data_IF_031200852827
#
_entry.id   IF_031200852827
#
_cell.length_a   1.000
_cell.length_b   1.000
_cell.length_c   1.000
_cell.angle_alpha   90.00
_cell.angle_beta   90.00
_cell.angle_gamma   90.00
#
_symmetry.space_group_name_H-M   'P 1'
#
loop_
_entity.id
_entity.type
_entity.pdbx_description
1 polymer ?
#
# COMPACT_ATOMS: atom_id res chain seq x y z
N UNK A 1 1.65 11.65 -10.22
CA UNK A 1 1.55 11.55 -9.30
C UNK A 1 0.60 12.03 -8.65
N UNK A 2 -0.39 11.42 -7.82
CA UNK A 2 -1.71 12.74 -7.52
C UNK A 2 -2.94 12.39 -7.88
N UNK A 3 -3.84 13.11 -8.07
CA UNK A 3 -5.26 13.96 -8.83
C UNK A 3 -5.27 15.59 -9.07
N UNK A 4 -6.14 16.14 -9.95
CA UNK A 4 -6.70 17.48 -9.61
C UNK A 4 -8.18 17.64 -9.83
N UNK A 5 -9.01 15.92 -9.28
CA UNK A 5 -9.87 15.88 -8.84
C UNK A 5 -9.94 16.77 -7.28
N UNK A 6 -11.67 17.53 -7.16
CA UNK A 6 -11.46 18.09 -6.13
C UNK A 6 -13.15 17.61 -5.48
N UNK A 7 -13.02 18.05 -4.04
CA UNK A 7 -14.50 17.67 -3.24
C UNK A 7 -14.87 18.94 -2.89
N UNK A 8 -15.81 19.14 -4.38
CA UNK A 8 -16.21 20.38 -4.37
C UNK A 8 -17.80 20.98 -3.00
N UNK A 9 -18.13 19.68 -3.25
CA UNK A 9 -19.50 20.09 -1.92
C UNK A 9 -19.15 19.37 -0.88
N UNK A 10 -17.92 18.90 -0.51
CA UNK A 10 -17.75 18.20 0.99
C UNK A 10 -18.39 17.09 0.85
N UNK A 11 -18.51 16.75 0.29
CA UNK A 11 -19.57 15.14 0.21
C UNK A 11 -18.36 14.03 0.94
N UNK A 12 -17.18 13.96 1.41
CA UNK A 12 -16.42 13.11 2.40
C UNK A 12 -16.67 13.66 3.56
N UNK A 13 -16.67 14.55 3.87
CA UNK A 13 -17.29 15.44 5.24
C UNK A 13 -18.23 15.07 6.15
N UNK A 14 -19.48 15.22 4.80
CA UNK A 14 -20.92 15.12 5.37
C UNK A 14 -21.40 13.57 5.46
N UNK A 15 -20.37 12.32 4.95
CA UNK A 15 -20.65 11.20 4.82
C UNK A 15 -20.19 10.61 6.22
N UNK A 16 -18.99 11.59 7.09
CA UNK A 16 -18.43 11.70 8.62
C UNK A 16 -16.86 10.89 8.31
N UNK A 17 -16.36 11.23 7.01
CA UNK A 17 -15.11 10.76 6.76
C UNK A 17 -14.18 12.05 7.67
N UNK A 18 -12.69 11.25 7.61
CA UNK A 18 -11.96 12.18 8.50
C UNK A 18 -11.23 13.05 7.26
N UNK A 19 -11.50 13.55 5.98
CA UNK A 19 -10.61 14.55 5.61
C UNK A 19 -11.89 14.60 3.91
N UNK A 20 -12.02 15.65 3.55
CA UNK A 20 -12.44 15.97 2.20
C UNK A 20 -11.96 14.99 0.98
N UNK A 21 -12.83 13.98 0.23
CA UNK A 21 -12.12 13.43 -1.10
C UNK A 21 -10.87 14.48 -1.65
N UNK A 22 -10.40 13.70 -2.13
CA UNK A 22 -8.84 14.07 -3.29
C UNK A 22 -7.67 15.18 -2.23
N UNK A 23 -8.27 15.66 -1.06
CA UNK A 23 -7.99 16.56 -0.46
C UNK A 23 -5.95 16.60 -0.18
N UNK A 24 -5.81 15.30 0.24
CA UNK A 24 -4.36 15.09 0.71
C UNK A 24 -3.41 14.33 -0.97
N UNK A 25 -4.30 14.34 -1.67
CA UNK A 25 -3.88 13.47 -3.41
C UNK A 25 -3.57 14.70 -4.23
N UNK A 26 -3.80 15.74 -4.19
CA UNK A 26 -3.77 17.11 -4.53
C UNK A 26 -2.85 17.61 -4.69
N UNK A 27 -2.33 18.84 -5.42
CA UNK A 27 -2.25 18.77 -6.84
C UNK A 27 -1.81 17.53 -7.67
N UNK A 28 -2.14 17.20 -8.61
CA UNK A 28 -1.69 16.64 -9.86
C UNK A 28 0.24 16.82 -10.09
N UNK A 29 1.24 16.17 -9.68
CA UNK A 29 2.51 16.69 -10.21
C UNK A 29 3.42 15.31 -10.81
N UNK A 30 4.42 16.06 -11.51
CA UNK A 30 5.40 14.85 -11.74
C UNK A 30 6.67 14.66 -11.06
N UNK A 31 6.86 13.51 -11.38
CA UNK A 31 7.76 12.95 -10.23
C UNK A 31 8.85 12.03 -11.18
N UNK A 32 10.34 12.37 -11.02
CA UNK A 32 10.90 11.71 -11.84
C UNK A 32 11.37 10.94 -10.56
N UNK A 33 11.24 9.08 -11.22
CA UNK A 33 11.84 7.90 -10.46
C UNK A 33 12.76 7.38 -11.47
N UNK A 34 13.86 7.28 -10.61
CA UNK A 34 14.89 6.15 -11.22
C UNK A 34 14.15 4.77 -11.43
N UNK A 35 14.84 4.00 -12.41
CA UNK A 35 14.26 2.82 -12.33
C UNK A 35 14.01 1.72 -11.16
N UNK A 36 13.58 0.92 -11.08
CA UNK A 36 13.24 -0.04 -10.12
C UNK A 36 12.46 -0.86 -10.39
N UNK A 37 12.96 -1.97 -9.43
CA UNK A 37 11.62 -3.61 -9.49
C UNK A 37 10.69 -3.09 -8.75
N UNK A 38 9.89 -3.91 -8.69
CA UNK A 38 8.79 -4.14 -7.63
C UNK A 38 7.92 -5.46 -7.92
N UNK A 39 7.99 -5.92 -6.70
CA UNK A 39 7.34 -7.15 -6.37
C UNK A 39 5.79 -7.43 -6.85
N UNK A 40 6.02 -8.03 -7.86
CA UNK A 40 4.04 -8.46 -8.50
C UNK A 40 3.31 -8.72 -7.19
N UNK A 41 3.43 -8.94 -6.43
CA UNK A 41 2.59 -9.03 -5.19
C UNK A 41 3.26 -9.00 -4.14
N UNK A 42 1.99 -8.79 -3.33
CA UNK A 42 2.24 -8.93 -1.38
C UNK A 42 3.07 -9.64 -1.48
N UNK A 43 4.02 -9.38 0.09
CA UNK A 43 4.91 -10.72 1.02
C UNK A 43 3.86 -11.56 1.42
N UNK A 44 4.04 -12.97 1.02
CA UNK A 44 3.13 -14.17 1.26
C UNK A 44 3.57 -14.81 2.95
N UNK A 45 2.96 -14.97 3.80
CA UNK A 45 2.85 -15.56 4.92
C UNK A 45 3.77 -17.31 5.18
N UNK A 46 4.50 -17.25 3.46
CA UNK A 46 5.36 -18.57 3.78
C UNK A 46 6.70 -17.71 3.71
N UNK A 47 6.55 -16.43 2.86
CA UNK A 47 8.02 -15.63 2.60
C UNK A 47 8.23 -15.24 4.04
N UNK A 48 7.61 -14.50 4.77
CA UNK A 48 7.85 -13.98 5.86
C UNK A 48 8.17 -15.02 7.08
N UNK A 49 7.58 -16.10 6.71
CA UNK A 49 8.02 -17.20 8.13
C UNK A 49 9.19 -17.61 7.78
N UNK A 50 9.72 -17.53 6.39
CA UNK A 50 11.38 -17.92 6.23
C UNK A 50 12.21 -17.20 7.05
N UNK A 51 11.52 -15.43 6.79
CA UNK A 51 12.56 -14.64 6.85
C UNK A 51 12.52 -14.71 8.87
N UNK A 52 11.07 -14.79 9.95
CA UNK A 52 11.25 -15.48 10.92
C UNK A 52 12.07 -16.33 11.58
N UNK A 53 12.50 -17.43 10.67
CA UNK A 53 13.42 -18.77 11.24
C UNK A 53 14.59 -18.42 10.66
N UNK A 54 14.89 -17.43 9.61
CA UNK A 54 16.55 -17.16 9.44
C UNK A 54 16.76 -16.30 10.74
N UNK A 55 16.33 -14.95 10.88
CA UNK A 55 16.29 -14.13 11.67
C UNK A 55 16.01 -14.50 13.24
N UNK A 56 15.50 -15.43 13.86
CA UNK A 56 14.81 -15.58 15.29
C UNK A 56 14.00 -14.74 15.28
N UNK A 57 13.20 -13.81 14.21
CA UNK A 57 12.49 -12.44 14.83
C UNK A 57 11.20 -12.95 15.42
N UNK A 58 10.18 -12.83 15.81
CA UNK A 58 8.71 -13.32 16.45
C UNK A 58 8.05 -13.01 15.14
N UNK A 59 7.01 -14.26 14.91
CA UNK A 59 6.07 -14.48 13.83
C UNK A 59 5.22 -13.50 14.42
N UNK A 60 4.12 -12.95 13.24
CA UNK A 60 2.96 -12.45 13.91
C UNK A 60 2.22 -12.71 14.92
N UNK A 61 1.41 -11.91 15.55
CA UNK A 61 0.77 -12.80 16.81
C UNK A 61 -0.39 -13.72 16.25
N UNK A 62 -1.54 -13.11 15.45
CA UNK A 62 -2.11 -14.50 15.41
C UNK A 62 -1.83 -15.94 14.43
N UNK A 63 -0.39 -16.26 14.75
CA UNK A 63 0.55 -17.32 14.15
C UNK A 63 0.61 -18.43 15.73
N UNK A 64 -0.04 -17.95 16.86
CA UNK A 64 0.18 -18.72 17.85
C UNK A 64 -0.58 -19.55 18.04
N UNK A 65 -0.70 -20.79 18.78
CA UNK A 65 0.50 -20.93 19.32
C UNK A 65 2.08 -21.68 18.49
N UNK A 66 1.31 -21.85 17.37
CA UNK A 66 1.96 -22.65 16.14
C UNK A 66 3.72 -22.11 16.14
N UNK A 67 3.69 -20.37 16.15
CA UNK A 67 4.57 -20.19 15.66
C UNK A 67 4.93 -20.22 14.12
N UNK A 68 3.82 -20.44 13.25
CA UNK A 68 3.80 -20.54 12.19
C UNK A 68 2.58 -20.20 11.82
N UNK A 69 2.05 -19.52 10.46
CA UNK A 69 0.75 -20.06 9.57
C UNK A 69 0.01 -20.83 9.60
N UNK A 70 -1.27 -20.75 9.74
CA UNK A 70 -2.40 -21.93 9.78
C UNK A 70 -1.75 -22.47 8.38
N UNK A 71 -2.00 -24.07 8.27
CA UNK A 71 -2.38 -24.95 6.93
C UNK A 71 -3.28 -24.48 6.27
N UNK A 72 -2.10 -24.45 4.63
CA UNK A 72 -2.77 -23.81 3.64
C UNK A 72 -3.28 -22.31 3.43
N UNK A 73 -2.27 -21.59 4.23
CA UNK A 73 -2.46 -19.88 4.61
C UNK A 73 -1.16 -19.18 4.00
N UNK A 74 -0.26 -20.27 3.22
CA UNK A 74 0.93 -20.24 2.98
C UNK A 74 1.01 -18.71 1.71
N UNK A 75 -0.16 -18.60 0.86
CA UNK A 75 -0.03 -18.20 -0.42
C UNK A 75 -0.90 -16.72 0.20
N UNK A 76 -1.70 -16.37 1.72
CA UNK A 76 -1.99 -15.69 1.83
C UNK A 76 -0.77 -14.61 2.31
N UNK A 77 -1.46 -13.09 1.62
CA UNK A 77 -0.06 -11.83 2.15
C UNK A 77 -0.04 -11.61 3.75
N UNK A 78 1.22 -11.62 3.94
CA UNK A 78 1.16 -11.33 5.44
C UNK A 78 0.63 -10.24 6.31
N UNK A 79 -0.14 -10.34 7.35
CA UNK A 79 -0.49 -9.53 8.12
C UNK A 79 -0.25 -9.29 9.32
N UNK A 80 -0.66 -8.13 10.21
CA UNK A 80 -0.34 -7.97 12.00
C UNK A 80 1.47 -7.69 11.61
N UNK A 81 1.77 -6.95 10.73
CA UNK A 81 3.24 -6.50 10.74
C UNK A 81 3.04 -4.89 10.47
N UNK A 82 3.94 -4.36 11.73
CA UNK A 82 4.27 -3.45 12.12
C UNK A 82 5.42 -2.66 10.61
N UNK A 83 5.01 -1.03 10.15
CA UNK A 83 6.36 -0.99 9.07
C UNK A 83 7.67 -1.19 9.30
N UNK A 84 8.28 -1.14 10.48
CA UNK A 84 9.21 -1.80 11.51
C UNK A 84 9.42 -3.19 10.72
N UNK A 85 8.51 -3.94 10.87
CA UNK A 85 8.59 -5.22 10.81
C UNK A 85 8.65 -5.53 9.29
N UNK A 86 8.10 -4.95 8.53
CA UNK A 86 7.91 -4.95 6.71
C UNK A 86 9.32 -4.48 6.66
N UNK A 87 9.67 -3.34 7.24
CA UNK A 87 11.15 -2.94 6.78
C UNK A 87 12.04 -4.26 6.61
N UNK A 88 12.29 -4.45 8.27
CA UNK A 88 13.28 -5.33 8.77
C UNK A 88 12.99 -6.37 7.59
N UNK A 89 11.83 -7.26 7.28
CA UNK A 89 11.76 -8.25 5.87
C UNK A 89 12.78 -7.59 5.05
N UNK A 90 12.21 -6.44 4.40
CA UNK A 90 13.00 -6.24 2.74
C UNK A 90 14.14 -5.71 3.06
N UNK A 91 14.87 -5.62 3.79
CA UNK A 91 15.99 -5.32 4.26
C UNK A 91 17.23 -6.56 4.51
N UNK A 92 16.14 -7.43 5.11
CA UNK A 92 16.59 -9.10 4.68
C UNK A 92 16.91 -9.86 3.64
N UNK A 93 15.57 -9.53 3.57
CA UNK A 93 15.49 -10.04 1.63
C UNK A 93 16.26 -9.28 0.29
N UNK A 94 16.87 -8.49 0.75
CA UNK A 94 18.31 -7.46 -0.25
C UNK A 94 17.11 -6.75 -1.11
N UNK A 95 15.82 -6.15 -0.44
CA UNK A 95 15.32 -5.48 -0.88
C UNK A 95 14.60 -3.78 -0.22
N UNK A 96 13.88 -3.11 -0.37
CA UNK A 96 13.15 -1.96 0.81
C UNK A 96 12.07 -2.20 0.67
N UNK A 97 10.68 -1.25 0.97
CA UNK A 97 9.83 -0.63 1.06
C UNK A 97 9.67 0.20 -0.31
N UNK A 98 8.56 -0.01 -1.05
CA UNK A 98 8.52 0.83 -2.06
C UNK A 98 8.26 2.42 -1.96
N UNK A 99 9.20 3.63 -2.56
CA UNK A 99 8.38 4.77 -1.73
C UNK A 99 6.50 4.88 -2.73
N UNK A 100 5.75 6.00 -2.19
CA UNK A 100 4.78 5.95 -2.35
C UNK A 100 4.68 6.27 -3.94
N UNK A 101 5.74 6.89 -4.27
CA UNK A 101 5.53 7.34 -5.93
C UNK A 101 5.58 6.40 -6.47
N UNK A 102 6.78 5.30 -6.45
CA UNK A 102 6.62 3.87 -6.75
C UNK A 102 5.65 3.07 -6.90
N UNK A 103 4.67 3.18 -5.91
CA UNK A 103 4.00 2.15 -5.34
C UNK A 103 2.63 2.89 -6.67
N UNK A 104 2.51 3.69 -6.75
CA UNK A 104 1.50 4.64 -7.49
C UNK A 104 1.93 4.73 -8.85
N UNK A 105 2.97 4.61 -9.24
CA UNK A 105 3.84 4.56 -10.49
C UNK A 105 3.09 2.77 -10.97
N UNK A 106 3.34 2.05 -10.10
CA UNK A 106 3.63 1.02 -10.14
C UNK A 106 1.94 0.00 -10.97
N UNK A 107 1.43 0.77 -10.09
CA UNK A 107 -0.24 0.54 -10.06
C UNK A 107 -0.91 1.33 -11.27
N UNK A 108 -0.82 2.59 -11.74
CA UNK A 108 -1.08 3.56 -12.93
C UNK A 108 -0.86 3.25 -13.84
N UNK A 109 0.51 2.84 -13.94
CA UNK A 109 1.26 2.65 -15.43
C UNK A 109 1.96 4.48 -16.36
N UNK A 110 1.65 4.40 -17.28
CA UNK A 110 2.53 5.84 -17.49
C UNK A 110 1.10 6.76 -18.07
N UNK A 111 -0.16 6.13 -18.13
CA UNK A 111 -1.30 7.04 -18.72
C UNK A 111 -1.95 7.16 -17.82
N UNK A 112 -1.61 7.11 -16.22
CA UNK A 112 -2.30 7.39 -14.80
C UNK A 112 -3.03 7.06 -14.30
N UNK A 113 -3.71 5.51 -14.95
CA UNK A 113 -5.01 4.77 -14.51
C UNK A 113 -5.64 5.17 -13.45
N UNK A 114 -6.92 5.45 -13.46
CA UNK A 114 -7.56 5.81 -11.68
C UNK A 114 -7.24 4.49 -11.06
N UNK A 115 -7.59 2.89 -11.31
CA UNK A 115 -7.44 1.91 -10.88
C UNK A 115 -6.36 1.11 -11.92
N UNK A 116 -5.47 -0.16 -11.27
CA UNK A 116 -4.54 -0.75 -11.59
C UNK A 116 -5.07 -1.53 -13.40
N UNK A 117 -6.46 -1.44 -13.14
CA UNK A 117 -7.41 -2.51 -14.32
C UNK A 117 -7.99 -1.80 -15.34
N UNK A 118 -7.84 -0.01 -15.44
CA UNK A 118 -8.15 0.82 -16.27
C UNK A 118 -8.90 1.98 -15.07
N UNK A 119 -9.83 3.05 -15.96
CA UNK A 119 -10.29 4.28 -15.14
C UNK A 119 -12.15 3.41 -15.01
N UNK A 120 -12.44 2.07 -15.39
CA UNK A 120 -13.65 1.93 -14.45
C UNK A 120 -13.75 1.28 -13.29
N UNK A 121 -14.31 1.55 -12.58
CA UNK A 121 -14.87 0.64 -11.03
C UNK A 121 -15.34 -0.77 -11.45
N UNK A 122 -14.41 -1.90 -10.73
CA UNK A 122 -15.21 -2.84 -10.69
C UNK A 122 -15.35 -3.22 -9.25
N UNK A 123 -15.75 -3.58 -8.26
CA UNK A 123 -15.72 -4.98 -7.37
C UNK A 123 -15.12 -6.30 -8.02
N UNK A 124 -15.27 -6.81 -8.51
CA UNK A 124 -14.84 -8.31 -9.52
C UNK A 124 -13.28 -8.38 -9.68
N UNK A 125 -13.02 -6.94 -9.75
CA UNK A 125 -11.38 -6.70 -10.31
C UNK A 125 -10.82 -6.52 -9.13
N UNK A 126 -11.09 -6.69 -7.68
CA UNK A 126 -10.36 -7.15 -6.66
C UNK A 126 -10.64 -7.71 -5.23
N UNK A 127 -9.68 -8.03 -4.62
CA UNK A 127 -10.44 -8.50 -3.27
C UNK A 127 -11.08 -7.69 -2.20
N UNK A 128 -12.20 -7.06 -2.84
CA UNK A 128 -12.94 -5.74 -1.83
C UNK A 128 -14.26 -6.36 -1.23
N UNK A 129 -14.34 -5.63 0.12
CA UNK A 129 -15.88 -5.76 0.82
C UNK A 129 -16.80 -5.11 -0.25
N UNK A 130 -18.01 -5.91 -0.42
CA UNK A 130 -19.21 -6.15 -1.05
C UNK A 130 -20.49 -5.40 0.06
N UNK A 131 -20.22 -5.41 0.82
CA UNK A 131 -20.91 -4.90 1.96
C UNK A 131 -20.47 -4.91 3.43
N UNK A 132 -21.40 -3.91 3.97
CA UNK A 132 -21.32 -3.70 5.60
C UNK A 132 -21.76 -4.55 6.53
N UNK A 133 -22.92 -5.48 5.63
CA UNK A 133 -23.10 -6.91 6.32
C UNK A 133 -22.23 -7.97 6.42
N UNK A 134 -21.22 -8.11 5.78
CA UNK A 134 -20.40 -8.64 5.23
C UNK A 134 -18.98 -8.07 6.18
N UNK A 135 -19.51 -8.29 7.42
CA UNK A 135 -18.30 -8.21 8.79
C UNK A 135 -16.89 -8.90 8.23
N UNK A 136 -17.60 -10.11 7.76
CA UNK A 136 -15.97 -10.60 7.17
C UNK A 136 -16.50 -10.59 5.29
N UNK A 137 -15.91 -9.58 4.54
CA UNK A 137 -15.56 -9.74 3.51
C UNK A 137 -14.95 -11.68 3.34
N UNK A 138 -14.83 -12.39 2.13
CA UNK A 138 -14.45 -13.79 2.19
C UNK A 138 -13.13 -13.64 2.29
N UNK A 139 -12.57 -12.63 3.29
CA UNK A 139 -11.18 -12.38 4.19
C UNK A 139 -9.96 -12.78 2.87
N UNK A 140 -8.78 -12.55 3.74
CA UNK A 140 -7.61 -12.62 2.51
C UNK A 140 -7.75 -13.70 1.23
N UNK A 141 -7.50 -13.14 0.86
CA UNK A 141 -6.76 -14.10 -1.13
C UNK A 141 -5.96 -14.36 -0.81
N UNK A 142 -5.38 -15.77 -1.43
CA UNK A 142 -3.99 -15.85 -1.99
C UNK A 142 -4.00 -14.74 -2.81
N UNK A 143 -2.25 -14.17 -2.99
CA UNK A 143 -1.78 -13.60 -3.85
C UNK A 143 -1.75 -13.81 -5.38
N UNK A 144 -2.52 -12.76 -6.17
CA UNK A 144 -2.68 -13.33 -7.26
C UNK A 144 -3.73 -13.88 -8.05
N UNK A 145 -4.93 -13.61 -6.65
CA UNK A 145 -6.26 -14.08 -7.35
C UNK A 145 -6.91 -13.89 -8.21
N UNK A 146 -6.18 -12.70 -9.15
CA UNK A 146 -7.31 -11.45 -9.82
C UNK A 146 -6.39 -11.13 -10.62
N UNK A 147 -5.68 -11.85 -12.07
CA UNK A 147 -5.10 -11.59 -12.54
C UNK A 147 -5.42 -10.99 -14.02
N UNK A 148 -6.21 -11.28 -14.24
CA UNK A 148 -6.86 -10.13 -15.10
C UNK A 148 -7.19 -8.74 -14.37
N UNK A 149 -6.68 -8.25 -13.65
CA UNK A 149 -6.54 -6.93 -12.74
C UNK A 149 -5.31 -6.40 -12.53
N UNK A 150 -4.26 -7.02 -13.42
CA UNK A 150 -2.99 -6.90 -13.12
C UNK A 150 -2.68 -5.36 -13.54
N UNK A 151 -1.98 -4.30 -13.07
CA UNK A 151 -1.83 -2.70 -13.66
C UNK A 151 -0.86 -3.32 -14.82
N UNK A 152 -0.62 -1.82 -15.47
CA UNK A 152 0.23 -1.72 -16.91
C UNK A 152 1.58 -2.79 -17.08
N UNK A 153 2.07 -2.66 -15.63
CA UNK A 153 3.36 -3.18 -15.20
C UNK A 153 3.65 -4.52 -15.06
N UNK A 154 2.20 -4.90 -14.85
CA UNK A 154 1.70 -6.68 -14.40
C UNK A 154 2.04 -6.68 -12.60
N UNK A 155 2.02 -5.44 -12.10
CA UNK A 155 2.03 -6.06 -10.30
C UNK A 155 0.23 -6.07 -10.15
N UNK A 156 0.13 -7.55 -9.17
CA UNK A 156 -1.26 -8.02 -9.04
C UNK A 156 -1.67 -7.09 -7.67
N UNK A 157 -2.69 -7.59 -7.14
CA UNK A 157 -2.89 -6.90 -5.91
C UNK A 157 -2.74 -5.80 -5.66
N UNK A 158 -2.62 -4.62 -6.69
CA UNK A 158 -2.46 -3.06 -6.30
C UNK A 158 -3.68 -2.55 -5.45
N UNK A 159 -5.24 -3.08 -5.17
CA UNK A 159 -6.07 -2.86 -5.01
C UNK A 159 -6.92 -3.71 -4.40
N UNK A 160 -7.32 -3.73 -3.42
CA UNK A 160 -8.09 -5.10 -2.31
C UNK A 160 -7.01 -5.64 -1.60
N UNK A 161 -7.16 -7.15 -1.15
CA UNK A 161 -6.31 -7.75 -0.46
C UNK A 161 -5.98 -7.23 1.13
N UNK A 162 -4.52 -6.53 1.41
CA UNK A 162 -4.71 -5.70 1.84
C UNK A 162 -4.19 -4.44 1.83
N UNK A 163 -4.04 -3.61 2.94
CA UNK A 163 -3.19 -2.19 2.76
C UNK A 163 -1.92 -2.56 2.76
N UNK A 164 -0.70 -1.59 2.52
CA UNK A 164 0.35 -1.77 1.86
C UNK A 164 1.40 -0.63 2.75
N UNK A 165 2.31 -0.81 3.37
CA UNK A 165 3.06 0.18 3.90
C UNK A 165 3.87 0.42 2.47
N UNK A 166 4.17 1.60 2.23
CA UNK A 166 5.13 2.62 1.72
C UNK A 166 6.09 2.95 2.61
N UNK A 167 7.55 3.55 2.03
CA UNK A 167 8.69 4.22 2.68
C UNK A 167 8.40 5.32 3.52
N UNK A 168 7.23 6.11 2.54
CA UNK A 168 6.66 7.28 2.90
C UNK A 168 5.79 7.92 4.44
N UNK A 169 6.40 8.81 5.18
CA UNK A 169 5.62 9.28 5.65
C UNK A 169 4.73 9.90 5.10
N UNK A 170 3.41 10.33 6.59
CA UNK A 170 2.14 11.15 5.81
C UNK A 170 2.52 12.13 5.44
N UNK A 171 3.24 13.01 4.28
CA UNK A 171 3.53 14.35 4.64
C UNK A 171 2.65 14.67 3.19
N UNK A 172 2.34 16.38 3.28
CA UNK A 172 1.54 17.29 1.86
C UNK A 172 2.60 16.92 0.66
N UNK A 173 1.63 16.83 -0.24
CA UNK A 173 2.35 16.77 -1.80
C UNK A 173 2.97 18.18 -1.79
N UNK A 174 3.97 18.52 -3.47
CA UNK A 174 4.26 19.93 -3.20
C UNK A 174 3.58 20.31 -3.91
N UNK A 175 2.97 22.06 -3.29
CA UNK A 175 1.56 22.61 -3.58
C UNK A 175 0.42 22.38 -2.58
N UNK A 176 0.49 20.87 -2.04
CA UNK A 176 -1.03 21.11 -1.26
C UNK A 176 -1.20 21.82 -0.35
N UNK A 177 -2.58 22.77 -0.31
CA UNK A 177 -3.30 23.29 0.11
C UNK A 177 -4.11 23.06 1.28
N UNK A 178 -4.13 21.69 1.48
CA UNK A 178 -4.66 21.02 2.35
C UNK A 178 -4.20 21.13 3.72
N UNK A 179 -4.87 21.74 4.80
CA UNK A 179 -4.38 21.47 6.06
C UNK A 179 -4.20 20.39 6.81
N UNK A 180 -3.16 19.23 7.41
CA UNK A 180 -3.79 17.99 8.14
C UNK A 180 -3.09 18.27 9.76
N UNK A 181 -3.39 18.22 11.01
CA UNK A 181 -2.62 18.00 11.92
C UNK A 181 -2.46 16.89 12.29
N UNK A 182 -2.37 15.28 10.72
CA UNK A 182 -1.71 14.45 10.84
C UNK A 182 -0.40 14.28 9.88
N UNK A 183 -0.03 15.21 9.35
CA UNK A 183 0.89 15.31 8.60
C UNK A 183 2.45 15.57 9.45
N UNK A 184 3.39 14.64 9.29
CA UNK A 184 4.76 14.97 9.47
C UNK A 184 5.02 13.38 9.67
N UNK A 185 6.12 13.46 10.94
CA UNK A 185 6.51 11.92 10.93
C UNK A 185 5.76 11.17 12.08
N UNK A 186 4.56 11.39 11.93
CA UNK A 186 3.87 10.87 13.54
C UNK A 186 3.05 9.45 12.77
N UNK A 187 2.73 9.79 11.19
CA UNK A 187 2.09 8.40 10.62
C UNK A 187 2.84 8.05 9.14
N UNK A 188 2.68 6.55 9.12
CA UNK A 188 3.37 6.29 7.71
C UNK A 188 2.23 5.81 6.59
N UNK A 189 2.48 6.45 5.29
CA UNK A 189 1.06 5.94 4.15
C UNK A 189 0.78 4.88 3.92
N UNK A 190 -0.22 4.19 3.72
CA UNK A 190 -0.55 3.35 3.17
C UNK A 190 -1.22 3.48 1.76
N UNK A 191 -1.50 2.07 0.78
CA UNK A 191 -1.82 2.12 -0.20
C UNK A 191 -2.73 1.40 -0.80
N UNK A 192 -3.54 1.26 -1.73
CA UNK A 192 -4.54 -0.34 -1.94
C UNK A 192 -5.79 -0.59 -1.59
N UNK A 193 -5.69 -0.14 -0.55
CA UNK A 193 -7.28 -0.30 0.05
C UNK A 193 -6.92 -1.90 0.29
N UNK A 194 -8.23 -2.74 1.35
CA UNK A 194 -7.90 -4.16 1.75
C UNK A 194 -9.58 -4.52 1.50
N UNK A 195 -9.73 -5.82 1.55
CA UNK A 195 -10.72 -6.75 1.99
C UNK A 195 -11.70 -6.60 2.72
N UNK A 196 -11.20 -5.43 4.13
CA UNK A 196 -12.09 -4.80 4.65
C UNK A 196 -12.86 -3.81 3.85
N UNK A 197 -14.45 -3.74 4.97
CA UNK A 197 -15.16 -2.83 4.55
C UNK A 197 -14.51 -1.49 4.87
N UNK A 198 -15.23 0.01 3.92
CA UNK A 198 -15.37 1.09 4.38
C UNK A 198 -15.83 1.64 5.43
N UNK A 199 -16.91 1.10 6.28
CA UNK A 199 -17.37 2.04 6.94
C UNK A 199 -19.34 1.43 7.19
N UNK A 200 -19.65 1.78 7.89
CA UNK A 200 -21.44 1.89 7.72
C UNK A 200 -22.41 2.49 6.79
N UNK A 201 -21.60 2.18 5.35
CA UNK A 201 -22.85 3.67 4.54
C UNK A 201 -23.56 2.32 3.81
N UNK A 202 -24.87 2.96 3.35
CA UNK A 202 -26.05 1.87 2.58
C UNK A 202 -25.47 2.04 0.87
N UNK A 203 -26.15 0.58 0.40
CA UNK A 203 -26.04 0.28 -0.43
C UNK A 203 -25.18 1.26 -1.81
N UNK A 204 -25.76 2.24 -2.54
CA UNK A 204 -24.85 3.01 -3.75
C UNK A 204 -24.02 3.87 -2.95
N UNK A 205 -24.01 4.40 -1.98
CA UNK A 205 -23.00 5.38 -1.33
C UNK A 205 -21.92 4.54 -0.58
N UNK A 206 -21.85 3.24 -0.07
CA UNK A 206 -21.20 2.08 -0.23
C UNK A 206 -20.18 2.01 -1.03
N UNK A 207 -20.98 1.86 -2.52
CA UNK A 207 -20.42 1.53 -3.50
C UNK A 207 -19.87 2.63 -3.99
N UNK A 208 -19.97 3.77 -3.86
CA UNK A 208 -19.23 5.11 -4.47
C UNK A 208 -17.91 5.24 -3.26
N UNK A 209 -18.52 5.06 -1.58
CA UNK A 209 -17.01 5.71 -1.09
C UNK A 209 -15.76 4.27 -1.03
N UNK A 210 -16.23 3.33 -1.76
CA UNK A 210 -15.29 1.59 -2.29
C UNK A 210 -14.27 2.49 -3.10
N UNK A 211 -15.52 2.86 -4.45
CA UNK A 211 -15.00 3.11 -5.53
C UNK A 211 -13.76 4.35 -5.61
N UNK A 212 -14.10 5.47 -4.09
CA UNK A 212 -13.13 6.38 -4.30
C UNK A 212 -11.97 5.92 -3.68
N UNK A 213 -11.96 5.17 -2.78
CA UNK A 213 -10.77 4.53 -1.76
C UNK A 213 -9.90 3.50 -2.41
N UNK A 214 -10.82 3.06 -3.55
CA UNK A 214 -9.86 2.22 -4.29
C UNK A 214 -9.05 2.86 -5.44
N UNK A 215 -9.36 4.31 -5.80
CA UNK A 215 -7.96 4.61 -6.58
C UNK A 215 -6.74 4.76 -5.92
N UNK A 216 -5.81 4.08 -7.23
CA UNK A 216 -4.63 3.97 -7.20
C UNK A 216 -4.00 5.40 -6.44
N UNK A 217 -4.54 6.88 -6.43
CA UNK A 217 -3.87 7.30 -5.98
C UNK A 217 -4.27 7.51 -4.51
N UNK A 218 -5.10 7.32 -3.95
CA UNK A 218 -5.64 7.56 -2.64
C UNK A 218 -4.93 6.63 -1.19
N UNK A 219 -4.56 7.64 -0.49
CA UNK A 219 -3.30 7.80 0.55
C UNK A 219 -4.43 7.53 1.76
N UNK A 220 -3.70 6.48 2.76
CA UNK A 220 -4.48 6.13 4.08
C UNK A 220 -2.80 6.42 4.69
N UNK A 221 -3.24 6.39 6.17
CA UNK A 221 -2.17 6.63 7.04
C UNK A 221 -2.12 5.97 8.30
N UNK A 222 -1.50 5.52 9.03
CA UNK A 222 -1.29 4.56 10.00
C UNK A 222 0.16 4.72 10.86
N UNK A 223 -0.74 4.47 12.47
CA UNK A 223 1.12 5.02 13.08
C UNK A 223 1.89 3.75 12.70
N UNK A 224 2.96 3.86 12.79
CA UNK A 224 3.97 2.92 11.76
C UNK A 224 4.41 2.19 13.22
N UNK A 225 3.84 1.86 14.23
CA UNK A 225 3.90 0.57 15.14
C UNK A 225 2.63 -0.47 14.85
N UNK A 226 1.66 0.12 14.51
CA UNK A 226 0.00 -0.86 14.43
C UNK A 226 0.33 -1.92 13.59
N UNK A 227 -0.22 -3.02 14.03
CA UNK A 227 -0.30 -4.54 13.71
C UNK A 227 -1.57 -4.70 13.34
N UNK A 228 -1.92 -4.83 12.32
CA UNK A 228 -3.64 -4.89 11.61
C UNK A 228 -3.64 -6.38 10.60
N UNK A 229 -5.26 -6.83 10.94
CA UNK A 229 -5.02 -8.03 10.36
C UNK A 229 -5.46 -7.55 8.59
N UNK A 230 -5.42 -6.28 8.18
CA UNK A 230 -5.58 -6.20 6.79
C UNK A 230 -4.70 -5.33 6.18
N UNK A 231 -3.17 -5.24 7.06
CA UNK A 231 -2.19 -4.50 6.66
C UNK A 231 -1.25 -5.01 6.13
N UNK A 232 -0.65 -5.42 5.27
CA UNK A 232 0.74 -6.16 4.39
C UNK A 232 1.38 -5.22 3.81
N UNK A 233 2.49 -5.89 2.95
CA UNK A 233 3.34 -5.03 2.20
C UNK A 233 3.64 -5.96 1.25
N UNK A 234 4.17 -4.95 0.22
CA UNK A 234 5.38 -5.72 -1.13
C UNK A 234 6.46 -4.95 -1.11
N UNK A 235 7.97 -5.26 -1.17
CA UNK A 235 9.00 -4.88 -2.17
C UNK A 235 9.63 -4.34 -2.99
N UNK A 236 10.35 -3.18 -3.06
CA UNK A 236 10.91 -2.75 -4.16
C UNK A 236 12.32 -3.08 -4.26
N UNK A 237 13.66 -2.78 -5.49
CA UNK A 237 14.82 -2.72 -5.12
C UNK A 237 15.36 -1.94 -6.10
N UNK A 238 16.15 -0.55 -5.94
CA UNK A 238 17.02 -0.21 -6.97
C UNK A 238 17.11 -0.91 -8.22
N UNK A 239 17.54 -0.47 -9.64
CA UNK A 239 18.12 -0.96 -10.61
C UNK A 239 19.43 -0.14 -10.31
N UNK A 240 20.42 -1.16 -10.48
CA UNK A 240 21.54 -0.57 -10.18
C UNK A 240 22.07 -0.08 -11.75
N UNK A 241 22.60 0.79 -11.85
CA UNK A 241 23.30 1.33 -12.72
C UNK A 241 24.69 0.18 -13.12
N UNK A 242 24.96 -0.11 -14.56
CA UNK A 242 26.03 -0.88 -15.30
C UNK A 242 27.25 -0.20 -14.38
N UNK A 243 27.57 0.94 -13.89
CA UNK A 243 28.81 0.96 -12.74
C UNK A 243 28.51 0.46 -11.80
N UNK A 244 27.18 1.13 -10.98
CA UNK A 244 27.11 0.66 -10.03
C UNK A 244 26.84 -0.97 -9.37
N UNK A 245 26.61 -1.63 -10.40
CA UNK A 245 26.92 -3.31 -10.72
C UNK A 245 28.45 -3.86 -10.67
N UNK A 246 29.23 -3.25 -10.93
CA UNK A 246 30.38 -3.45 -11.01
C UNK A 246 31.21 -3.05 -9.94
N UNK A 247 31.32 -1.90 -9.25
CA UNK A 247 31.57 -1.81 -8.50
C UNK A 247 31.03 -1.45 -7.07
N UNK A 248 30.19 -1.36 -7.09
CA UNK A 248 29.10 -1.46 -5.81
C UNK A 248 28.56 0.25 -5.60
N UNK A 249 28.09 0.16 -4.85
CA UNK A 249 27.22 1.50 -4.64
C UNK A 249 28.52 2.52 -4.35
N UNK A 250 28.64 4.04 -4.73
CA UNK A 250 29.82 4.70 -4.08
C UNK A 250 28.81 5.03 -2.28
N UNK A 251 29.44 4.80 -1.10
CA UNK A 251 29.04 5.23 0.04
C UNK A 251 28.61 7.05 -0.02
N UNK A 252 27.67 7.08 -0.34
CA UNK A 252 26.81 8.55 -0.33
C UNK A 252 27.75 9.35 0.90
N UNK A 253 28.35 10.24 1.09
CA UNK A 253 29.04 10.63 1.67
C UNK A 253 27.76 11.42 3.16
N UNK A 254 27.44 10.46 4.10
CA UNK A 254 26.72 10.99 5.11
C UNK A 254 26.56 12.75 5.03
N UNK A 255 25.70 13.36 4.34
CA UNK A 255 25.76 15.05 5.01
C UNK A 255 25.61 14.85 5.97
N UNK A 256 26.64 15.33 7.07
CA UNK A 256 26.55 15.40 8.32
C UNK A 256 25.58 16.44 8.77
N UNK A 257 25.07 16.79 9.81
CA UNK A 257 24.60 17.90 10.57
C UNK A 257 24.40 19.32 9.69
N UNK A 258 23.08 19.65 9.76
CA UNK A 258 22.06 20.89 9.75
C UNK A 258 21.13 20.41 10.80
N UNK A 259 21.31 21.79 11.66
CA UNK A 259 20.31 21.55 13.45
C UNK A 259 18.85 22.10 13.19
#
# INVERSE_FOLDING_TARGET
>A
MGTDETDTENQALGLGLQKPWFADESPQHKIYLKAFYIDKYEVTNQQYYIFCQATGRHPPPHWKPYQKYPDGAGNLPVTHVSFFDATAYAEWAGKRLPREAEWEKAARGYDGWIYPWGNEFSFDAANLSRSVKLKTGKGLKPVGSYPASSSPFGTEDMVGNVWEWVWDYYLPYPHNQYESKDYGKKYVVLRGLSFMGVGHFNGSVYADVVAKKARASYREKMNPLSKKMDVGFRCAKDKLTLFESIFGKESTPSSGKEL
#
